data_IF_731333349616
#
_entry.id   IF_731333349616
#
_cell.length_a   1.000
_cell.length_b   1.000
_cell.length_c   1.000
_cell.angle_alpha   90.00
_cell.angle_beta   90.00
_cell.angle_gamma   90.00
#
_symmetry.space_group_name_H-M   'P 1'
#
loop_
_entity.id
_entity.type
_entity.pdbx_description
1 polymer ?
#
# COMPACT_ATOMS: atom_id res chain seq x y z
N UNK A 1 1.86 16.58 17.83
CA UNK A 1 1.09 15.27 17.96
C UNK A 1 1.87 14.68 17.23
N UNK A 2 1.83 13.15 17.34
CA UNK A 2 2.58 12.43 16.46
C UNK A 2 2.21 11.47 15.18
N UNK A 3 2.74 11.69 14.28
CA UNK A 3 3.28 10.88 13.24
C UNK A 3 3.28 9.61 12.77
N UNK A 4 2.37 9.21 12.11
CA UNK A 4 2.53 7.26 11.87
C UNK A 4 3.00 6.89 10.46
N UNK A 5 3.76 5.76 10.16
CA UNK A 5 3.92 5.41 9.37
C UNK A 5 3.76 4.08 9.29
N UNK A 6 2.84 3.88 8.30
CA UNK A 6 1.83 2.48 7.70
C UNK A 6 2.59 1.35 6.97
N UNK A 7 2.91 0.55 7.13
CA UNK A 7 3.44 -0.37 5.81
C UNK A 7 2.12 -1.42 5.98
N UNK A 8 1.68 -1.16 4.69
CA UNK A 8 0.36 -2.22 4.29
C UNK A 8 0.93 -3.42 3.03
N UNK A 9 1.35 -4.81 3.10
CA UNK A 9 1.16 -5.21 2.34
C UNK A 9 0.06 -6.04 1.69
N UNK A 10 -0.30 -5.84 0.43
CA UNK A 10 -1.14 -6.23 0.30
C UNK A 10 -0.93 -7.49 -1.50
N UNK A 11 -2.15 -7.99 -2.04
CA UNK A 11 -2.44 -8.91 -3.39
C UNK A 11 -3.46 -8.14 -4.11
N UNK A 12 -4.12 -8.72 -4.45
CA UNK A 12 -5.09 -8.39 -5.68
C UNK A 12 -6.22 -7.99 -5.14
N UNK A 13 -6.44 -7.82 -4.21
CA UNK A 13 -8.36 -7.18 -3.35
C UNK A 13 -7.89 -5.60 -3.56
N UNK A 14 -7.88 -5.17 -4.54
CA UNK A 14 -7.36 -3.52 -4.49
C UNK A 14 -9.38 -2.74 -3.71
N UNK A 15 -10.23 -2.87 -4.17
CA UNK A 15 -11.51 -2.83 -3.64
C UNK A 15 -11.50 -2.82 -2.43
N UNK A 16 -10.82 -3.46 -1.24
CA UNK A 16 -10.79 -3.96 -0.26
C UNK A 16 -9.63 -2.82 0.38
N UNK A 17 -8.86 -3.14 -0.44
CA UNK A 17 -7.32 -2.27 -0.26
C UNK A 17 -7.82 -0.89 -0.26
N UNK A 18 -8.68 -0.56 -1.43
CA UNK A 18 -9.03 1.54 -1.15
C UNK A 18 -10.00 1.94 0.12
N UNK A 19 -10.99 0.77 0.58
CA UNK A 19 -11.85 1.02 1.60
C UNK A 19 -10.54 1.01 2.68
N UNK A 20 -9.68 0.77 2.99
CA UNK A 20 -8.59 0.71 4.31
C UNK A 20 -8.03 2.01 3.78
N UNK A 21 -7.52 2.13 2.86
CA UNK A 21 -6.52 3.55 2.13
C UNK A 21 -7.59 4.74 2.82
N UNK A 22 -9.41 4.56 2.45
CA UNK A 22 -10.15 5.78 2.57
C UNK A 22 -10.38 5.77 4.61
N UNK A 23 -10.17 4.60 5.27
CA UNK A 23 -9.84 5.10 6.88
C UNK A 23 -8.84 5.55 7.36
N UNK A 24 -7.72 5.61 6.58
CA UNK A 24 -6.38 6.09 7.19
C UNK A 24 -6.00 7.11 6.45
N UNK A 25 -7.02 7.31 5.86
CA UNK A 25 -6.64 9.36 5.04
C UNK A 25 -6.92 10.06 6.43
N UNK A 26 -5.21 10.69 6.78
CA UNK A 26 -5.39 11.45 7.93
C UNK A 26 -4.05 12.21 7.26
N UNK A 27 -3.82 13.37 7.42
CA UNK A 27 -2.46 13.78 7.31
C UNK A 27 -1.53 13.24 8.52
N UNK A 28 -1.66 12.70 9.58
CA UNK A 28 -1.07 12.32 10.33
C UNK A 28 -0.44 10.98 9.75
N UNK A 29 -0.15 10.54 9.20
CA UNK A 29 -0.10 8.93 8.68
C UNK A 29 0.38 9.33 7.33
N UNK A 30 1.13 8.55 7.04
CA UNK A 30 1.89 8.44 5.99
C UNK A 30 1.89 6.47 5.65
N UNK A 31 1.40 6.24 4.51
CA UNK A 31 1.12 4.84 4.60
C UNK A 31 2.24 4.45 2.83
N UNK A 32 3.02 2.96 2.86
CA UNK A 32 4.13 2.53 2.37
C UNK A 32 2.88 1.15 1.73
N UNK A 33 2.54 1.22 0.71
CA UNK A 33 1.71 0.62 0.02
C UNK A 33 2.84 -0.44 -0.48
N UNK A 34 2.77 -1.39 -0.35
CA UNK A 34 3.97 -2.91 -0.78
C UNK A 34 2.89 -4.07 -1.62
N UNK A 35 2.87 -3.80 -3.07
CA UNK A 35 1.99 -4.62 -3.73
C UNK A 35 3.30 -5.84 -4.27
N UNK A 36 2.68 -7.16 -3.75
CA UNK A 36 3.42 -8.14 -4.38
C UNK A 36 3.85 -8.03 -6.10
N UNK A 37 4.55 -8.22 -6.40
CA UNK A 37 5.78 -8.63 -7.95
C UNK A 37 4.52 -9.37 -8.68
N UNK A 38 3.44 -10.53 -7.96
CA UNK A 38 3.38 -11.60 -8.66
C UNK A 38 1.78 -11.15 -8.89
N UNK A 39 1.26 -9.97 -8.47
CA UNK A 39 0.09 -9.26 -8.59
C UNK A 39 -0.10 -8.59 -9.81
N UNK A 40 -0.51 -8.63 -11.04
CA UNK A 40 -0.77 -7.30 -12.22
C UNK A 40 -1.56 -6.44 -11.38
N UNK A 41 -0.13 -5.06 -11.61
CA UNK A 41 -1.02 -4.04 -11.06
C UNK A 41 -0.59 -2.84 -12.17
N UNK A 42 -1.94 -2.55 -12.67
CA UNK A 42 -2.17 -1.60 -13.75
C UNK A 42 -2.03 -0.20 -13.42
N UNK A 43 -1.74 0.60 -14.36
CA UNK A 43 -1.73 2.31 -13.83
C UNK A 43 -3.20 2.85 -13.80
N UNK A 44 -4.41 2.12 -14.17
CA UNK A 44 -5.44 2.55 -13.35
C UNK A 44 -5.61 2.37 -12.01
N UNK A 45 -5.39 0.93 -11.74
CA UNK A 45 -5.22 0.60 -9.96
C UNK A 45 -3.96 1.72 -9.24
N UNK A 46 -3.29 2.00 -9.63
CA UNK A 46 -2.77 3.31 -9.44
C UNK A 46 -3.18 4.41 -8.52
N UNK A 47 -4.18 4.77 -9.66
CA UNK A 47 -4.77 5.92 -9.99
C UNK A 47 -5.62 6.09 -9.32
N UNK A 48 -6.45 4.73 -8.74
CA UNK A 48 -7.88 4.30 -8.24
C UNK A 48 -7.19 4.55 -6.46
N UNK A 49 -6.36 3.45 -6.28
CA UNK A 49 -5.90 3.93 -4.91
C UNK A 49 -5.07 5.20 -4.65
N UNK A 50 -4.74 5.82 -5.61
CA UNK A 50 -4.44 7.46 -5.30
C UNK A 50 -5.58 8.16 -5.03
N UNK A 51 -6.69 8.04 -6.08
CA UNK A 51 -7.85 9.03 -5.56
C UNK A 51 -8.74 8.42 -4.48
N UNK A 52 -8.34 7.28 -3.54
CA UNK A 52 -8.95 6.94 -2.13
C UNK A 52 -8.29 7.96 -1.57
N UNK A 53 -7.37 8.63 -1.29
CA UNK A 53 -6.23 9.38 -0.03
C UNK A 53 -6.20 10.82 -0.69
N UNK A 54 -6.65 11.68 0.26
CA UNK A 54 -6.28 12.79 -0.22
C UNK A 54 -5.68 13.81 1.00
N UNK A 55 -4.85 13.18 2.18
CA UNK A 55 -4.53 13.79 3.15
C UNK A 55 -3.21 12.82 3.64
N UNK A 56 -3.08 11.89 3.28
CA UNK A 56 -2.04 10.83 3.47
C UNK A 56 -0.99 10.94 2.91
N UNK A 57 0.17 10.86 2.99
CA UNK A 57 1.14 10.70 1.59
C UNK A 57 1.03 8.89 0.90
N UNK A 58 0.93 8.70 -0.06
CA UNK A 58 0.60 7.58 -0.41
C UNK A 58 1.94 7.13 -1.32
N UNK A 59 2.95 6.15 -0.43
CA UNK A 59 3.96 5.23 -1.80
C UNK A 59 3.59 3.89 -2.25
N UNK A 60 3.66 3.67 -3.45
CA UNK A 60 3.22 2.51 -3.79
C UNK A 60 4.25 2.05 -4.14
N UNK A 61 4.80 0.52 -3.68
CA UNK A 61 5.96 -0.44 -3.82
C UNK A 61 5.62 -1.30 -4.83
N UNK A 62 6.29 -2.11 -5.89
CA UNK A 62 5.71 -3.09 -6.53
C UNK A 62 6.88 -4.22 -6.78
N UNK A 63 7.95 -3.52 -6.68
CA UNK A 63 9.52 -4.51 -7.05
C UNK A 63 10.02 -5.33 -6.54
N UNK A 64 9.39 -5.92 -5.02
CA UNK A 64 9.60 -7.13 -4.30
C UNK A 64 8.42 -8.15 -4.54
N UNK A 65 8.95 -9.13 -4.99
CA UNK A 65 8.41 -10.50 -5.17
C UNK A 65 8.12 -11.12 -3.49
N UNK A 66 7.00 -10.99 -2.88
CA UNK A 66 6.89 -11.19 -1.44
C UNK A 66 6.56 -12.92 -1.44
N UNK A 67 7.04 -13.84 -0.69
CA UNK A 67 6.67 -15.02 0.18
C UNK A 67 6.56 -14.77 1.62
N UNK A 68 5.34 -15.28 2.22
CA UNK A 68 5.42 -15.22 3.41
C UNK A 68 6.13 -16.11 3.94
N UNK A 69 6.86 -15.76 5.52
CA UNK A 69 7.65 -16.81 5.95
C UNK A 69 9.33 -16.66 5.39
N UNK A 70 9.60 -16.21 4.14
CA UNK A 70 11.21 -15.81 3.66
C UNK A 70 11.71 -14.97 4.12
N UNK A 71 13.05 -15.19 4.12
CA UNK A 71 13.69 -13.94 4.05
C UNK A 71 13.48 -12.46 3.52
N UNK A 72 13.06 -12.78 2.06
CA UNK A 72 12.14 -11.68 1.77
C UNK A 72 11.40 -10.47 2.35
N UNK A 73 10.58 -10.94 3.61
CA UNK A 73 9.74 -10.19 4.42
C UNK A 73 10.57 -9.35 5.59
N UNK A 74 11.75 -9.94 6.06
CA UNK A 74 12.91 -9.77 6.63
C UNK A 74 13.99 -8.37 6.50
N UNK A 75 13.87 -8.79 4.73
CA UNK A 75 15.17 -7.63 4.19
C UNK A 75 14.27 -6.41 3.65
N UNK A 76 12.69 -6.21 3.77
CA UNK A 76 12.07 -5.28 3.19
C UNK A 76 12.79 -4.11 4.39
#
# INVERSE_FOLDING_TARGET
MTKHAYLIIADNKFEQLGFLLTLLDDSRNDIYLLIDKKTPLTQQDKQKLHACVEKTTLLILHDVKITWGTYSLMRL
#
